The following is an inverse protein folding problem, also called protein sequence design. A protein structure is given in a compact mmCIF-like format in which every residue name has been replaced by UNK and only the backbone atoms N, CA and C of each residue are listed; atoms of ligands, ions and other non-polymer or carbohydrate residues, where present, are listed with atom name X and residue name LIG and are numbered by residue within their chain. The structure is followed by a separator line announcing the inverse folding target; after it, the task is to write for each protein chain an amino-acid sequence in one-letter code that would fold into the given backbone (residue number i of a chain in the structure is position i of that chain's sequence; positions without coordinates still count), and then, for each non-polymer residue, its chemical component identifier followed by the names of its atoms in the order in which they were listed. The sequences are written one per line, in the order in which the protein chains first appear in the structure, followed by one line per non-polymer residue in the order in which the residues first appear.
data_IF_612564098320
#
_entry.id   IF_612564098320
#
_cell.length_a   1.000
_cell.length_b   1.000
_cell.length_c   1.000
_cell.angle_alpha   90.00
_cell.angle_beta   90.00
_cell.angle_gamma   90.00
#
_symmetry.space_group_name_H-M   'P 1'
#
loop_
_entity.id
_entity.type
_entity.pdbx_description
1 polymer ?
#
# COMPACT_ATOMS: atom_id res chain seq x y z
N UNK A 1 44.72 8.19 -42.22
CA UNK A 1 43.87 9.15 -42.57
C UNK A 1 42.43 8.30 -41.08
N UNK A 2 41.64 8.91 -40.04
CA UNK A 2 41.79 9.67 -39.47
C UNK A 2 41.12 11.08 -40.09
N UNK A 3 39.51 10.94 -40.08
CA UNK A 3 38.62 12.00 -39.39
C UNK A 3 37.42 11.26 -38.42
N UNK A 4 38.05 11.69 -37.03
CA UNK A 4 37.36 12.70 -36.02
C UNK A 4 36.04 13.05 -36.34
N UNK A 5 35.19 12.62 -35.63
CA UNK A 5 34.01 13.04 -35.19
C UNK A 5 33.56 14.94 -35.51
N UNK A 6 32.12 15.03 -35.82
CA UNK A 6 31.32 15.65 -34.88
C UNK A 6 30.11 15.27 -34.44
N UNK A 7 29.93 15.27 -33.09
CA UNK A 7 28.50 15.22 -31.75
C UNK A 7 27.54 16.20 -32.49
N UNK A 8 26.71 15.58 -32.66
CA UNK A 8 25.41 16.45 -32.15
C UNK A 8 24.35 16.59 -30.96
N UNK A 9 25.04 17.07 -30.35
CA UNK A 9 24.22 17.58 -28.71
C UNK A 9 23.18 18.36 -28.80
N UNK A 10 21.69 17.54 -28.93
CA UNK A 10 20.81 17.99 -29.04
C UNK A 10 20.64 18.47 -27.47
N UNK A 11 20.54 19.66 -26.70
CA UNK A 11 20.08 20.23 -25.55
C UNK A 11 18.31 20.56 -25.61
N UNK A 12 18.13 19.54 -24.77
CA UNK A 12 16.83 20.67 -24.63
C UNK A 12 16.38 19.40 -23.23
N UNK A 13 17.05 20.55 -22.37
CA UNK A 13 15.63 21.32 -21.51
C UNK A 13 14.45 20.68 -20.81
N UNK A 14 14.94 19.97 -19.26
CA UNK A 14 14.34 19.85 -18.55
C UNK A 14 12.86 20.87 -18.41
N UNK A 15 11.64 20.55 -18.96
CA UNK A 15 10.27 21.28 -18.90
C UNK A 15 9.64 20.50 -18.06
N UNK A 16 9.89 20.53 -16.79
CA UNK A 16 9.10 19.59 -15.59
C UNK A 16 7.73 20.77 -15.87
N UNK A 17 6.90 20.09 -16.55
CA UNK A 17 5.51 20.14 -16.96
C UNK A 17 5.11 19.80 -15.14
N UNK A 18 4.07 21.34 -14.62
CA UNK A 18 3.19 21.11 -13.71
C UNK A 18 2.24 20.49 -14.15
N UNK A 19 1.78 19.15 -13.59
CA UNK A 19 0.31 18.59 -14.17
C UNK A 19 -0.66 19.38 -13.16
N UNK A 20 -1.53 20.36 -13.73
CA UNK A 20 -1.81 20.71 -13.66
C UNK A 20 -3.36 19.86 -13.17
N UNK A 21 -3.76 19.47 -12.07
CA UNK A 21 -4.59 18.57 -11.97
C UNK A 21 -6.19 19.64 -12.23
N UNK A 22 -6.64 20.10 -13.49
CA UNK A 22 -7.92 20.80 -14.04
C UNK A 22 -8.99 20.05 -13.25
N UNK A 23 -9.72 20.27 -12.89
CA UNK A 23 -10.96 19.17 -12.27
C UNK A 23 -11.69 19.00 -13.60
N UNK A 24 -11.42 17.77 -13.81
CA UNK A 24 -12.33 17.29 -14.79
C UNK A 24 -14.17 16.93 -14.37
N UNK A 25 -14.53 18.09 -14.32
CA UNK A 25 -15.92 18.16 -14.39
C UNK A 25 -16.62 17.51 -15.49
N UNK A 26 -16.52 16.16 -15.13
CA UNK A 26 -17.46 15.03 -16.16
C UNK A 26 -18.82 15.58 -16.18
N UNK A 27 -19.31 16.77 -16.92
CA UNK A 27 -20.57 16.65 -17.44
C UNK A 27 -21.01 16.14 -17.91
N UNK A 28 -20.97 14.55 -18.16
CA UNK A 28 -21.47 14.03 -19.05
C UNK A 28 -22.70 13.42 -18.35
N UNK A 29 -23.39 12.75 -19.37
CA UNK A 29 -24.71 12.12 -18.50
C UNK A 29 -24.95 11.15 -18.21
N UNK A 30 -25.66 10.48 -16.89
CA UNK A 30 -25.39 8.78 -16.38
C UNK A 30 -24.78 7.90 -17.95
N UNK A 31 -25.40 8.00 -18.93
CA UNK A 31 -25.23 6.81 -20.10
C UNK A 31 -24.00 7.30 -20.82
N UNK A 32 -23.19 8.22 -20.59
CA UNK A 32 -22.03 8.61 -21.04
C UNK A 32 -20.82 7.82 -20.07
N UNK A 33 -21.32 8.08 -19.16
CA UNK A 33 -20.30 7.62 -17.87
C UNK A 33 -20.29 6.05 -17.78
N UNK A 34 -21.53 5.27 -18.03
CA UNK A 34 -21.37 3.84 -18.01
C UNK A 34 -20.65 3.43 -19.35
N UNK A 35 -21.18 3.99 -20.38
CA UNK A 35 -20.08 3.75 -21.56
C UNK A 35 -19.05 3.54 -21.37
N UNK A 36 -18.51 4.81 -20.77
CA UNK A 36 -16.75 5.29 -20.55
C UNK A 36 -16.55 4.35 -19.45
N UNK A 37 -17.25 3.65 -18.34
CA UNK A 37 -16.71 2.66 -17.78
C UNK A 37 -16.89 0.69 -18.20
N UNK A 38 -18.05 0.89 -19.44
CA UNK A 38 -17.41 -0.53 -19.67
C UNK A 38 -16.85 -0.86 -20.96
N UNK A 39 -15.80 0.23 -21.27
CA UNK A 39 -14.76 0.39 -21.60
C UNK A 39 -13.33 0.21 -21.03
N UNK A 40 -13.45 0.38 -19.96
CA UNK A 40 -12.37 0.43 -18.99
C UNK A 40 -12.20 -1.41 -18.61
N UNK A 41 -10.81 -1.96 -18.75
CA UNK A 41 -10.78 -3.45 -18.39
C UNK A 41 -9.87 -3.10 -17.15
N UNK A 42 -10.55 -3.59 -15.93
CA UNK A 42 -9.38 -3.81 -14.68
C UNK A 42 -9.17 -5.71 -14.62
N UNK A 43 -8.02 -5.50 -14.58
CA UNK A 43 -7.38 -6.81 -14.31
C UNK A 43 -7.68 -7.19 -13.03
N UNK A 44 -8.02 -8.52 -13.05
CA UNK A 44 -8.61 -9.14 -11.71
C UNK A 44 -7.44 -9.73 -10.62
N UNK A 45 -6.31 -9.72 -11.51
CA UNK A 45 -4.98 -10.38 -10.10
C UNK A 45 -4.98 -9.17 -9.62
N UNK A 46 -4.30 -7.78 -9.96
CA UNK A 46 -4.09 -6.89 -9.09
C UNK A 46 -5.21 -6.46 -8.22
N UNK A 47 -6.53 -6.57 -8.20
CA UNK A 47 -7.82 -6.45 -7.50
C UNK A 47 -7.76 -7.52 -6.41
N UNK A 48 -7.78 -8.80 -6.76
CA UNK A 48 -7.58 -9.81 -5.91
C UNK A 48 -5.99 -9.63 -4.48
N UNK A 49 -4.93 -8.95 -5.03
CA UNK A 49 -3.99 -8.41 -4.52
C UNK A 49 -4.89 -7.95 -3.45
N UNK A 50 -5.17 -6.27 -3.72
CA UNK A 50 -5.80 -5.41 -3.34
C UNK A 50 -6.72 -5.79 -2.13
N UNK A 51 -7.57 -6.71 -2.30
CA UNK A 51 -8.49 -7.34 -1.62
C UNK A 51 -7.61 -8.07 -0.47
N UNK A 52 -6.56 -8.98 -1.00
CA UNK A 52 -6.07 -9.67 0.16
C UNK A 52 -5.43 -8.82 0.84
N UNK A 53 -4.41 -7.69 0.19
CA UNK A 53 -3.75 -6.65 1.19
C UNK A 53 -4.56 -5.88 2.25
N UNK A 54 -5.61 -5.51 1.84
CA UNK A 54 -6.43 -5.08 2.88
C UNK A 54 -7.30 -6.16 3.52
N UNK A 55 -7.42 -7.23 3.80
CA UNK A 55 -7.73 -8.47 4.84
C UNK A 55 -6.51 -8.72 5.66
N UNK A 56 -5.64 -8.79 5.07
CA UNK A 56 -4.07 -8.54 5.97
C UNK A 56 -3.99 -7.61 6.96
N UNK A 57 -4.37 -6.22 6.31
CA UNK A 57 -4.02 -5.24 7.24
C UNK A 57 -5.19 -4.88 8.40
N UNK A 58 -6.25 -5.31 8.23
CA UNK A 58 -7.19 -5.05 9.30
C UNK A 58 -7.64 -6.15 10.10
N UNK A 59 -6.30 -7.28 9.64
CA UNK A 59 -6.31 -8.17 10.22
C UNK A 59 -7.42 -9.49 10.45
N UNK A 60 -8.15 -9.05 9.21
CA UNK A 60 -9.01 -10.46 9.20
C UNK A 60 -8.57 -11.68 8.55
N UNK A 61 -7.28 -12.31 9.04
CA UNK A 61 -6.96 -13.47 8.79
C UNK A 61 -7.78 -14.80 8.09
N UNK A 62 -8.42 -15.27 8.69
CA UNK A 62 -9.39 -16.52 7.97
C UNK A 62 -10.05 -15.83 6.68
N UNK A 63 -10.76 -14.56 6.50
CA UNK A 63 -11.22 -13.82 5.34
C UNK A 63 -9.93 -14.05 4.07
N UNK A 64 -8.84 -13.88 4.44
CA UNK A 64 -7.88 -13.26 4.05
C UNK A 64 -7.14 -15.21 3.23
N UNK A 65 -7.51 -15.86 4.61
CA UNK A 65 -6.83 -17.79 3.69
C UNK A 65 -8.00 -17.89 2.74
N UNK A 66 -9.79 -17.65 3.27
CA UNK A 66 -10.37 -18.59 2.47
C UNK A 66 -10.05 -17.56 1.09
N UNK A 67 -10.21 -16.37 0.22
CA UNK A 67 -10.14 -16.04 -0.08
C UNK A 67 -9.10 -15.90 -1.08
N UNK A 68 -7.73 -15.76 -0.62
CA UNK A 68 -6.44 -16.29 -0.97
C UNK A 68 -6.31 -18.07 -1.84
N UNK A 69 -6.82 -18.76 -1.18
CA UNK A 69 -7.57 -20.27 -1.57
C UNK A 69 -8.83 -20.12 -2.92
N UNK A 70 -9.30 -19.03 -2.59
CA UNK A 70 -10.28 -19.25 -3.95
C UNK A 70 -10.29 -18.47 -5.05
N UNK A 71 -9.26 -17.48 -4.83
CA UNK A 71 -8.32 -16.49 -6.14
C UNK A 71 -7.50 -17.04 -6.46
N UNK A 72 -6.58 -18.18 -6.08
CA UNK A 72 -5.56 -19.50 -6.83
C UNK A 72 -4.04 -18.25 -6.57
N UNK A 73 -4.56 -17.64 -5.20
CA UNK A 73 -3.39 -16.54 -5.05
C UNK A 73 -2.65 -17.48 -3.69
N UNK A 74 -0.73 -17.22 -3.62
CA UNK A 74 -0.16 -18.11 -2.63
C UNK A 74 0.48 -17.21 -1.89
N UNK A 75 0.27 -16.79 -0.46
CA UNK A 75 0.57 -16.10 0.76
C UNK A 75 2.15 -16.03 0.45
N UNK A 76 3.05 -16.76 -0.04
CA UNK A 76 4.19 -16.65 0.01
C UNK A 76 5.07 -15.43 0.93
N UNK A 77 4.73 -14.30 0.87
CA UNK A 77 5.53 -13.33 1.90
C UNK A 77 4.75 -12.71 2.98
N UNK A 78 3.58 -13.18 3.51
CA UNK A 78 2.47 -13.00 4.27
C UNK A 78 2.91 -14.10 5.65
N UNK A 79 3.22 -13.74 6.96
CA UNK A 79 3.26 -14.26 8.08
C UNK A 79 1.86 -13.82 8.40
N UNK A 80 0.82 -15.15 8.49
CA UNK A 80 -0.11 -14.83 8.96
C UNK A 80 -0.22 -14.72 10.19
N UNK A 81 0.83 -15.35 11.15
CA UNK A 81 0.83 -15.45 12.81
C UNK A 81 1.26 -14.00 12.98
N UNK A 82 1.37 -13.42 12.35
CA UNK A 82 2.28 -12.12 12.61
C UNK A 82 0.73 -11.18 12.61
N UNK A 83 -0.50 -11.36 11.85
CA UNK A 83 -1.57 -10.65 11.96
C UNK A 83 -2.13 -10.39 13.12
N UNK A 84 -2.41 -11.52 13.84
CA UNK A 84 -2.53 -11.68 15.33
C UNK A 84 -2.11 -10.86 16.03
N UNK A 85 -0.51 -11.17 16.20
CA UNK A 85 -0.04 -10.17 16.92
C UNK A 85 -0.19 -8.38 16.78
N UNK A 86 0.20 -8.27 15.59
CA UNK A 86 -0.40 -6.62 14.87
C UNK A 86 -1.75 -6.34 15.56
N UNK A 87 -3.01 -7.18 15.59
CA UNK A 87 -4.10 -6.65 16.24
C UNK A 87 -3.94 -6.33 17.06
N UNK A 88 -3.22 -7.59 17.89
CA UNK A 88 -3.52 -7.12 19.70
C UNK A 88 -3.17 -5.78 20.18
N UNK A 89 -1.45 -5.83 19.26
CA UNK A 89 -0.76 -4.22 19.34
C UNK A 89 -2.02 -2.81 19.20
N UNK A 90 -2.81 -3.03 18.31
CA UNK A 90 -3.63 -1.84 18.10
C UNK A 90 -4.83 -2.18 18.61
N UNK A 91 -5.36 -2.95 18.74
CA UNK A 91 -6.21 -3.21 20.17
C UNK A 91 -5.89 -2.55 21.45
N UNK A 92 -4.73 -2.86 21.72
CA UNK A 92 -4.41 -1.99 23.20
C UNK A 92 -3.82 -0.77 23.23
N UNK A 93 -3.43 -0.29 22.11
CA UNK A 93 -3.22 1.36 21.88
C UNK A 93 -4.90 1.87 21.56
N UNK A 94 -5.95 1.06 20.98
CA UNK A 94 -6.58 1.89 20.73
C UNK A 94 -7.61 2.17 22.08
N UNK A 95 -7.95 1.22 22.66
CA UNK A 95 -8.18 1.17 23.76
C UNK A 95 -6.84 1.73 25.68
N UNK A 96 -6.73 2.22 24.97
CA UNK A 96 -6.04 3.33 25.56
C UNK A 96 -4.61 2.22 26.77
N UNK A 97 -4.52 0.93 26.81
CA UNK A 97 -3.50 0.44 27.18
C UNK A 97 -2.32 0.24 27.00
N UNK A 98 -2.07 1.55 26.95
CA UNK A 98 -0.23 1.74 26.55
C UNK A 98 0.81 0.71 26.75
N UNK A 99 0.98 0.97 28.30
CA UNK A 99 1.73 -0.23 28.38
C UNK A 99 1.39 -1.51 28.45
N UNK A 100 0.70 -2.49 27.92
CA UNK A 100 0.55 -3.51 27.56
C UNK A 100 0.75 -3.36 25.54
N UNK A 101 0.44 -2.88 25.24
CA UNK A 101 0.87 -2.24 23.86
C UNK A 101 2.48 -2.12 23.47
N UNK A 102 3.17 -1.48 24.69
CA UNK A 102 4.70 -1.67 25.23
C UNK A 102 5.55 -2.52 24.99
N UNK A 103 4.71 -3.66 25.91
CA UNK A 103 4.91 -5.13 26.34
C UNK A 103 4.95 -5.66 25.18
N UNK A 104 3.99 -6.18 24.31
CA UNK A 104 3.79 -6.41 23.33
C UNK A 104 4.50 -6.01 22.26
N UNK A 105 4.62 -5.10 21.99
CA UNK A 105 5.74 -4.01 20.90
C UNK A 105 7.04 -5.16 20.81
N UNK A 106 7.62 -4.89 22.32
CA UNK A 106 9.04 -5.28 23.02
C UNK A 106 9.24 -7.04 22.86
N UNK A 107 7.97 -7.72 23.01
CA UNK A 107 8.07 -9.02 22.85
C UNK A 107 8.25 -9.25 21.50
N UNK A 108 7.78 -8.80 20.15
CA UNK A 108 7.35 -9.20 18.93
C UNK A 108 8.64 -8.56 18.11
N UNK A 109 9.09 -7.00 18.64
CA UNK A 109 10.36 -6.88 18.15
C UNK A 109 11.13 -5.42 19.18
N UNK A 110 12.06 -6.21 19.61
CA UNK A 110 12.79 -5.74 20.80
C UNK A 110 13.20 -4.08 20.64
N UNK A 111 14.12 -4.23 19.71
CA UNK A 111 14.38 -2.83 19.12
C UNK A 111 13.74 -1.64 18.64
N UNK A 112 12.35 -2.32 18.33
CA UNK A 112 11.63 -0.88 17.86
C UNK A 112 11.64 -0.04 18.26
N UNK A 113 11.51 0.84 19.38
CA UNK A 113 10.99 1.41 20.47
C UNK A 113 12.24 2.23 20.77
N UNK A 114 13.82 1.47 20.69
CA UNK A 114 14.85 2.12 20.42
C UNK A 114 15.42 2.76 19.86
N UNK A 115 14.90 2.05 18.55
CA UNK A 115 15.41 2.58 17.20
C UNK A 115 14.50 3.88 16.70
N UNK A 116 13.24 4.15 16.86
CA UNK A 116 12.03 5.16 16.24
C UNK A 116 11.77 5.66 17.57
N UNK A 117 12.76 6.61 18.33
CA UNK A 117 12.42 7.46 19.40
C UNK A 117 11.22 8.23 18.85
N UNK A 118 11.02 8.65 17.85
CA UNK A 118 9.71 9.29 17.49
C UNK A 118 8.12 8.56 17.85
N UNK A 119 8.06 6.97 17.26
CA UNK A 119 7.12 6.13 17.60
C UNK A 119 6.74 6.12 18.94
N UNK A 120 8.42 6.25 20.00
CA UNK A 120 8.68 5.53 21.42
C UNK A 120 7.96 7.16 22.09
N UNK A 121 8.06 8.28 21.62
CA UNK A 121 7.31 9.48 22.20
C UNK A 121 5.80 9.32 21.87
N UNK A 122 5.43 9.67 20.79
CA UNK A 122 4.01 9.34 20.83
C UNK A 122 3.20 8.39 21.13
N UNK A 123 4.06 6.85 21.76
CA UNK A 123 3.07 6.09 22.57
C UNK A 123 3.20 6.64 24.02
N UNK A 124 4.04 7.40 24.47
CA UNK A 124 4.03 7.52 26.09
C UNK A 124 3.20 9.12 26.26
#
# INVERSE_FOLDING_TARGET
AAAMALSNTSSASSTCESHVLTPVHHTGTKSEWMEAIEQQHLERSPLNRLIINYLITEGFKEAAEIFAQEAGITLNNVDLTSVDERLKIREAIENGKIQDAICLINKKAPELLDQNKQLAFHLK
#
